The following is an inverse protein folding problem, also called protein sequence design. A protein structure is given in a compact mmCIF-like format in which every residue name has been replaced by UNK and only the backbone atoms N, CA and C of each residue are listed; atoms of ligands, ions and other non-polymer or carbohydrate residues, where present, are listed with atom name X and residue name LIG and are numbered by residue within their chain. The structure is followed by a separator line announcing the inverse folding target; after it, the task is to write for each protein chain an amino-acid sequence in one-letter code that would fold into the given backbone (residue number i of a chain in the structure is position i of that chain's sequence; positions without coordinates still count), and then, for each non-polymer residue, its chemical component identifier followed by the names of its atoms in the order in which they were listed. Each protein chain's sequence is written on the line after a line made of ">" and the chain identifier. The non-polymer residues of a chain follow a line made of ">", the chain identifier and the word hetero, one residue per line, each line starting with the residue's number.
data_IF_708380684740
#
_entry.id   IF_708380684740
#
_cell.length_a   1.000
_cell.length_b   1.000
_cell.length_c   1.000
_cell.angle_alpha   90.00
_cell.angle_beta   90.00
_cell.angle_gamma   90.00
#
_symmetry.space_group_name_H-M   'P 1'
#
loop_
_entity.id
_entity.type
_entity.pdbx_description
1 polymer ?
#
# COMPACT_ATOMS: atom_id res chain seq x y z
N UNK A 1 14.01 -6.65 -13.80
CA UNK A 1 12.87 -6.95 -13.80
C UNK A 1 12.23 -5.81 -12.91
N UNK A 2 11.45 -4.70 -13.82
CA UNK A 2 10.94 -3.44 -13.41
C UNK A 2 9.33 -4.05 -12.93
N UNK A 3 8.88 -4.85 -13.41
CA UNK A 3 7.69 -5.62 -13.57
C UNK A 3 7.08 -5.96 -11.74
N UNK A 4 6.10 -5.25 -11.03
CA UNK A 4 5.45 -6.01 -10.13
C UNK A 4 4.77 -7.47 -10.28
N UNK A 5 5.24 -8.16 -9.47
CA UNK A 5 4.16 -9.44 -9.49
C UNK A 5 4.12 -9.95 -8.06
N UNK A 6 2.70 -10.91 -8.10
CA UNK A 6 2.33 -11.50 -6.85
C UNK A 6 2.60 -12.74 -6.72
N UNK A 7 3.56 -13.45 -6.25
CA UNK A 7 3.71 -14.78 -6.15
C UNK A 7 2.39 -15.35 -5.53
N UNK A 8 1.66 -16.06 -5.46
CA UNK A 8 0.29 -17.05 -4.75
C UNK A 8 1.04 -18.33 -4.34
N UNK A 9 2.37 -18.54 -4.86
CA UNK A 9 2.62 -20.04 -4.61
C UNK A 9 3.12 -20.43 -3.02
N UNK A 10 2.45 -21.53 -2.58
CA UNK A 10 3.14 -22.14 -1.01
C UNK A 10 4.35 -22.58 -1.26
N UNK A 11 4.99 -21.64 0.18
CA UNK A 11 6.43 -22.04 0.38
C UNK A 11 6.92 -22.87 1.13
N UNK A 12 5.68 -23.02 2.28
CA UNK A 12 5.80 -24.40 3.35
C UNK A 12 6.59 -23.87 4.75
N UNK A 13 7.21 -22.59 4.73
CA UNK A 13 7.35 -21.76 6.03
C UNK A 13 5.99 -20.56 6.25
N UNK A 14 4.55 -21.13 6.06
CA UNK A 14 3.60 -19.96 6.30
C UNK A 14 3.06 -20.07 7.49
N UNK A 15 3.35 -20.90 8.53
CA UNK A 15 2.57 -21.09 9.57
C UNK A 15 3.74 -20.15 10.34
N UNK A 16 5.16 -19.90 10.28
CA UNK A 16 6.19 -18.92 10.86
C UNK A 16 6.09 -17.88 10.44
N UNK A 17 5.89 -17.55 8.85
CA UNK A 17 5.96 -16.53 8.52
C UNK A 17 5.20 -15.34 8.48
N UNK A 18 3.97 -16.08 7.77
CA UNK A 18 2.09 -15.26 7.89
C UNK A 18 2.01 -14.85 9.17
N UNK A 19 2.02 -15.54 10.32
CA UNK A 19 1.45 -15.31 12.05
C UNK A 19 2.00 -14.09 12.72
N UNK A 20 3.45 -13.55 11.88
CA UNK A 20 4.34 -12.55 12.43
C UNK A 20 3.92 -11.35 11.98
N UNK A 21 3.31 -11.38 10.81
CA UNK A 21 2.65 -10.41 10.11
C UNK A 21 1.79 -9.63 10.39
N UNK A 22 0.35 -10.14 11.38
CA UNK A 22 -0.79 -9.08 11.87
C UNK A 22 -0.16 -8.39 12.98
N UNK A 23 1.23 -8.90 13.38
CA UNK A 23 2.02 -8.15 14.76
C UNK A 23 2.25 -6.65 14.41
N UNK A 24 3.07 -5.99 13.27
CA UNK A 24 3.03 -4.18 12.84
C UNK A 24 1.94 -3.70 12.55
N UNK A 25 1.26 -3.15 13.27
CA UNK A 25 0.05 -2.76 13.24
C UNK A 25 0.41 -0.95 13.75
N UNK A 26 1.50 -0.77 14.18
CA UNK A 26 2.13 0.97 14.77
C UNK A 26 1.96 1.53 13.62
N UNK A 27 1.20 1.88 12.47
CA UNK A 27 1.26 3.08 11.97
C UNK A 27 0.85 3.93 12.56
N UNK A 28 1.61 4.99 13.64
CA UNK A 28 1.13 6.10 14.35
C UNK A 28 0.77 7.22 13.07
N UNK A 29 -0.19 7.96 13.20
CA UNK A 29 -0.61 9.02 12.33
C UNK A 29 0.25 9.82 12.55
N UNK A 30 0.67 10.64 11.45
CA UNK A 30 1.42 12.07 11.38
C UNK A 30 0.69 12.62 12.17
N UNK A 31 0.46 13.04 13.43
CA UNK A 31 -0.12 14.54 14.38
C UNK A 31 0.88 15.30 13.43
N UNK A 32 -0.01 16.06 12.63
CA UNK A 32 0.70 17.50 12.26
C UNK A 32 0.03 18.66 13.37
N UNK A 33 0.70 18.38 14.98
CA UNK A 33 1.29 19.62 15.76
C UNK A 33 1.85 19.30 16.73
N UNK A 34 2.62 19.60 17.00
CA UNK A 34 3.49 19.71 18.20
C UNK A 34 2.83 20.63 19.58
N UNK A 35 2.06 19.13 20.06
CA UNK A 35 1.82 19.42 21.85
C UNK A 35 2.43 18.38 22.66
N UNK A 36 3.37 18.88 23.17
CA UNK A 36 4.11 18.01 24.14
C UNK A 36 2.90 17.91 25.67
N UNK A 37 2.28 16.06 25.24
CA UNK A 37 2.03 15.54 26.82
C UNK A 37 2.45 15.57 27.61
N UNK A 38 2.60 16.70 28.65
CA UNK A 38 3.09 16.60 30.03
C UNK A 38 2.53 15.46 30.46
N UNK A 39 3.04 14.89 31.83
CA UNK A 39 2.46 13.19 32.42
C UNK A 39 2.04 14.43 33.50
N UNK A 40 0.72 14.62 33.51
CA UNK A 40 0.12 14.93 34.82
C UNK A 40 -0.09 13.80 35.92
N UNK A 41 1.00 13.51 36.94
CA UNK A 41 1.25 13.52 38.17
C UNK A 41 -0.25 13.18 38.79
N UNK A 42 -0.62 11.84 39.37
CA UNK A 42 -2.51 12.28 40.36
C UNK A 42 -1.74 13.43 41.73
N UNK A 43 -2.62 14.17 41.80
CA UNK A 43 -3.30 14.62 43.20
C UNK A 43 -3.57 14.20 44.08
N UNK A 44 -3.23 14.26 44.81
CA UNK A 44 -3.82 13.94 46.18
C UNK A 44 -5.01 14.81 46.91
N UNK A 45 -6.58 14.05 47.37
CA UNK A 45 -7.70 14.98 48.30
C UNK A 45 -8.10 13.66 48.97
N UNK A 46 -7.56 14.15 50.30
CA UNK A 46 -7.99 13.29 51.58
C UNK A 46 -8.96 13.71 52.02
N UNK A 47 -9.30 12.58 52.94
CA UNK A 47 -10.54 12.61 53.49
C UNK A 47 -11.76 13.13 53.56
N UNK A 48 -12.78 11.73 53.70
CA UNK A 48 -13.80 11.15 54.54
C UNK A 48 -14.15 9.68 54.92
N UNK A 49 -13.87 9.51 56.04
CA UNK A 49 -14.90 7.84 56.92
C UNK A 49 -15.81 8.65 57.54
N UNK A 50 -16.50 7.42 57.84
CA UNK A 50 -16.50 6.17 58.23
C UNK A 50 -17.50 5.28 58.27
N UNK A 51 -17.17 3.80 57.95
CA UNK A 51 -17.62 2.73 58.59
C UNK A 51 -18.75 1.92 58.62
N UNK A 52 -18.56 0.59 59.19
CA UNK A 52 -18.23 -1.01 58.26
C UNK A 52 -19.28 -1.96 58.32
N UNK A 53 -19.17 -2.89 57.10
CA UNK A 53 -19.83 -4.04 57.47
C UNK A 53 -18.73 -5.31 56.51
N UNK A 54 -18.03 -5.97 57.39
CA UNK A 54 -17.97 -7.21 57.79
C UNK A 54 -17.90 -8.29 56.42
N UNK A 55 -17.16 -8.53 55.88
CA UNK A 55 -17.03 -10.14 55.39
C UNK A 55 -15.68 -10.49 54.75
N UNK A 56 -15.00 -11.34 55.07
CA UNK A 56 -13.52 -11.92 54.59
C UNK A 56 -14.37 -13.14 53.43
N UNK A 57 -13.80 -13.08 52.80
CA UNK A 57 -13.63 -14.84 52.22
C UNK A 57 -12.86 -14.54 50.47
N UNK A 58 -11.32 -15.10 50.87
CA UNK A 58 -10.32 -14.77 50.11
C UNK A 58 -10.89 -16.48 49.23
N UNK A 59 -10.92 -15.91 47.63
CA UNK A 59 -10.11 -17.50 47.04
C UNK A 59 -9.16 -16.95 45.74
N UNK A 60 -7.99 -16.69 45.45
CA UNK A 60 -7.13 -16.00 43.78
C UNK A 60 -7.98 -17.28 42.86
N UNK A 61 -8.67 -16.91 42.26
CA UNK A 61 -8.31 -17.13 40.31
C UNK A 61 -8.41 -16.22 39.50
N UNK A 62 -7.31 -16.66 39.31
CA UNK A 62 -6.28 -16.58 37.76
C UNK A 62 -7.36 -16.40 36.71
N UNK A 63 -7.67 -15.83 36.31
CA UNK A 63 -8.53 -15.87 35.12
C UNK A 63 -7.52 -15.10 33.64
N UNK A 64 -6.84 -16.52 33.77
CA UNK A 64 -5.94 -16.42 32.49
C UNK A 64 -7.33 -16.16 31.09
N UNK A 65 -7.48 -14.99 31.09
CA UNK A 65 -7.82 -14.58 29.33
C UNK A 65 -7.67 -15.07 28.31
N UNK A 66 -7.77 -16.32 28.18
CA UNK A 66 -6.81 -17.15 26.32
C UNK A 66 -8.15 -16.59 25.79
N UNK A 67 -7.39 -15.57 25.34
CA UNK A 67 -8.48 -14.94 24.28
C UNK A 67 -8.24 -15.92 22.81
N UNK A 68 -8.98 -16.53 22.77
CA UNK A 68 -9.24 -17.95 21.76
C UNK A 68 -9.39 -17.07 20.45
N UNK A 69 -8.35 -16.49 20.06
CA UNK A 69 -8.56 -15.91 18.15
C UNK A 69 -9.14 -17.43 17.73
N UNK A 70 -10.46 -16.78 17.61
CA UNK A 70 -11.32 -17.41 16.51
C UNK A 70 -10.44 -18.00 15.01
N UNK A 71 -9.32 -18.79 15.03
CA UNK A 71 -8.89 -18.84 13.59
C UNK A 71 -10.28 -19.11 13.07
N UNK A 72 -10.75 -18.48 11.92
CA UNK A 72 -11.57 -19.05 11.47
C UNK A 72 -10.64 -19.15 9.92
N UNK A 73 -10.75 -21.08 9.55
CA UNK A 73 -10.44 -21.91 8.87
C UNK A 73 -11.59 -22.07 7.78
N UNK A 74 -11.32 -20.93 7.27
CA UNK A 74 -11.97 -20.10 5.90
C UNK A 74 -11.80 -21.61 4.93
N UNK A 75 -12.88 -21.91 4.09
CA UNK A 75 -12.30 -23.29 3.34
C UNK A 75 -11.07 -23.04 2.39
N UNK A 76 -9.86 -22.97 2.74
CA UNK A 76 -8.61 -22.52 2.11
C UNK A 76 -8.12 -23.29 1.15
N UNK A 77 -8.52 -22.72 0.12
CA UNK A 77 -7.97 -23.46 -1.65
C UNK A 77 -6.56 -23.81 -1.12
N UNK A 78 -5.51 -24.83 -1.08
CA UNK A 78 -4.46 -24.98 -0.97
C UNK A 78 -3.36 -24.69 -1.52
N UNK A 79 -3.78 -24.58 -2.94
CA UNK A 79 -2.78 -23.46 -4.20
C UNK A 79 -2.57 -22.12 -3.66
N UNK A 80 -3.29 -21.75 -2.83
CA UNK A 80 -2.96 -20.42 -2.64
C UNK A 80 -2.38 -20.10 -1.42
N UNK A 81 -1.40 -19.12 -1.17
CA UNK A 81 -0.46 -18.86 0.02
C UNK A 81 -1.57 -18.50 1.50
N UNK A 82 -0.75 -18.89 2.45
CA UNK A 82 -1.76 -17.33 3.32
C UNK A 82 -1.51 -16.25 3.25
N UNK A 83 0.30 -15.99 3.20
CA UNK A 83 0.48 -14.38 2.68
C UNK A 83 1.78 -14.69 1.57
N UNK A 84 0.78 -14.01 0.10
CA UNK A 84 1.63 -13.90 -0.85
C UNK A 84 2.97 -12.96 -0.92
N UNK A 85 3.27 -13.14 -1.48
CA UNK A 85 4.62 -11.75 -1.67
C UNK A 85 4.60 -11.36 -3.08
N UNK A 86 5.02 -9.77 -2.95
CA UNK A 86 5.02 -9.11 -4.13
C UNK A 86 6.25 -8.76 -3.99
N UNK A 87 6.63 -8.80 -5.39
CA UNK A 87 8.37 -8.61 -5.89
C UNK A 87 8.41 -6.95 -6.52
N UNK A 88 9.26 -6.41 -6.41
CA UNK A 88 9.67 -4.99 -7.16
C UNK A 88 8.84 -4.11 -6.06
N UNK A 89 8.98 -4.29 -4.70
CA UNK A 89 8.49 -3.56 -3.72
C UNK A 89 10.34 -3.12 -3.26
N UNK A 90 10.13 -2.35 -2.75
CA UNK A 90 11.02 -0.95 -1.81
C UNK A 90 11.15 -0.86 -0.44
N UNK A 91 11.98 -0.91 0.71
CA UNK A 91 11.50 -0.35 1.60
C UNK A 91 12.55 1.48 2.00
N UNK A 92 11.41 2.09 2.13
CA UNK A 92 11.57 4.18 2.03
C UNK A 92 11.43 4.14 3.41
N UNK A 93 12.41 5.22 3.77
CA UNK A 93 12.16 5.77 5.23
C UNK A 93 10.29 6.24 5.59
N UNK A 94 9.50 6.25 4.58
CA UNK A 94 8.28 6.33 4.41
C UNK A 94 7.50 5.49 4.58
N UNK A 95 7.86 4.25 3.58
CA UNK A 95 7.53 2.73 4.03
C UNK A 95 7.92 1.98 2.64
N UNK A 96 6.66 1.09 2.52
CA UNK A 96 6.78 0.63 1.20
C UNK A 96 6.24 1.13 -0.09
N UNK A 97 7.08 1.01 -1.19
CA UNK A 97 7.06 1.67 -2.37
C UNK A 97 6.99 0.59 -3.76
N UNK A 98 6.07 1.41 -4.15
CA UNK A 98 6.51 -0.14 -5.54
C UNK A 98 7.49 0.41 -6.58
N UNK A 99 8.59 0.37 -7.02
CA UNK A 99 9.45 0.70 -7.77
C UNK A 99 9.50 0.90 -9.18
N UNK A 100 8.72 -0.15 -10.09
CA UNK A 100 7.97 -0.21 -11.42
C UNK A 100 7.34 0.97 -11.48
N UNK A 101 6.28 1.70 -11.29
CA UNK A 101 5.65 2.86 -11.65
C UNK A 101 6.25 3.98 -11.00
N UNK A 102 7.37 4.12 -10.29
CA UNK A 102 7.99 5.21 -10.01
C UNK A 102 9.03 5.29 -11.48
N UNK A 103 9.70 4.34 -11.75
CA UNK A 103 11.12 3.98 -12.52
C UNK A 103 9.89 4.87 -13.76
N UNK A 104 9.13 3.79 -14.78
CA UNK A 104 8.14 4.32 -15.59
C UNK A 104 7.26 6.19 -15.41
N UNK A 105 7.23 6.70 -14.23
CA UNK A 105 6.61 7.41 -14.73
C UNK A 105 8.14 8.45 -14.77
N UNK A 106 8.99 8.64 -14.00
CA UNK A 106 10.29 9.28 -14.50
C UNK A 106 10.29 9.52 -15.93
N UNK A 107 10.35 7.89 -16.64
CA UNK A 107 10.68 7.89 -17.95
C UNK A 107 9.38 8.70 -18.63
N UNK A 108 8.62 8.55 -18.80
CA UNK A 108 7.22 9.41 -19.17
C UNK A 108 7.33 10.66 -19.13
N UNK A 109 7.79 10.91 -17.83
CA UNK A 109 7.90 12.62 -17.54
C UNK A 109 9.09 13.07 -18.16
N UNK A 110 10.54 12.27 -18.63
CA UNK A 110 11.28 13.27 -19.85
C UNK A 110 11.05 13.03 -21.29
N UNK A 111 9.91 12.23 -21.38
CA UNK A 111 9.41 11.99 -22.75
C UNK A 111 7.37 11.94 -22.41
N UNK A 112 7.48 13.25 -22.30
CA UNK A 112 5.91 13.59 -22.33
C UNK A 112 5.29 13.73 -23.27
N UNK A 113 4.23 12.89 -23.40
CA UNK A 113 3.17 12.46 -24.94
C UNK A 113 1.81 12.89 -24.49
N UNK A 114 0.97 13.43 -25.36
CA UNK A 114 -0.15 12.99 -24.73
C UNK A 114 -0.90 13.10 -26.16
N UNK A 115 -1.84 11.73 -26.40
CA UNK A 115 -2.47 11.32 -27.34
C UNK A 115 -3.62 11.30 -27.53
N UNK A 116 -4.24 11.45 -28.29
CA UNK A 116 -6.07 11.36 -28.33
C UNK A 116 -6.84 10.19 -28.42
N UNK A 117 -8.14 9.55 -27.91
CA UNK A 117 -8.45 8.48 -27.74
C UNK A 117 -8.78 7.72 -29.58
N UNK A 118 -9.12 8.71 -29.98
CA UNK A 118 -9.33 8.92 -31.14
C UNK A 118 -8.53 8.21 -32.26
N UNK A 119 -7.14 8.88 -32.06
CA UNK A 119 -6.05 8.33 -32.84
C UNK A 119 -5.35 6.80 -32.04
N UNK A 120 -5.76 6.30 -31.02
CA UNK A 120 -5.39 5.37 -30.35
C UNK A 120 -6.66 4.21 -30.78
N UNK A 121 -7.96 4.72 -30.65
CA UNK A 121 -8.54 3.70 -31.64
C UNK A 121 -8.90 3.64 -32.98
N UNK A 122 -8.00 4.39 -33.71
CA UNK A 122 -7.71 4.26 -35.29
C UNK A 122 -6.64 3.72 -35.47
N UNK A 123 -5.96 2.98 -34.44
CA UNK A 123 -5.03 2.21 -34.67
C UNK A 123 -4.99 0.51 -34.32
N UNK A 124 -6.39 0.90 -33.39
CA UNK A 124 -6.83 -0.04 -32.51
C UNK A 124 -7.51 -1.02 -34.32
N UNK A 125 -6.85 -2.10 -34.64
CA UNK A 125 -7.46 -3.10 -36.12
C UNK A 125 -9.11 -3.66 -36.13
N UNK A 126 -9.67 -3.41 -35.44
CA UNK A 126 -10.89 -3.93 -34.59
C UNK A 126 -12.40 -2.57 -35.05
N UNK A 127 -11.89 -1.78 -35.61
CA UNK A 127 -12.86 -0.26 -35.51
C UNK A 127 -13.86 -0.76 -36.97
N UNK A 128 -14.93 -1.45 -36.35
CA UNK A 128 -16.09 -1.61 -37.58
C UNK A 128 -17.27 -1.71 -36.18
N UNK A 129 -17.41 -0.68 -34.98
CA UNK A 129 -18.01 -1.05 -34.07
C UNK A 129 -18.69 0.56 -33.66
N UNK A 130 -19.31 1.15 -34.48
CA UNK A 130 -20.09 2.40 -33.93
C UNK A 130 -19.35 3.61 -33.46
N UNK A 131 -18.52 4.66 -34.00
CA UNK A 131 -18.12 5.90 -33.33
C UNK A 131 -18.92 6.17 -33.13
N UNK A 132 -20.15 6.12 -32.39
CA UNK A 132 -21.49 6.97 -32.38
C UNK A 132 -21.71 7.91 -30.77
N UNK A 133 -20.99 7.70 -30.02
CA UNK A 133 -21.08 8.17 -29.06
C UNK A 133 -19.10 7.80 -27.94
N UNK A 134 -18.62 8.84 -28.84
CA UNK A 134 -16.57 8.42 -28.18
C UNK A 134 -16.38 9.80 -28.20
N UNK A 135 -16.41 10.33 -26.66
CA UNK A 135 -15.65 11.71 -25.89
C UNK A 135 -14.43 11.39 -26.39
N UNK A 136 -14.03 12.72 -26.92
CA UNK A 136 -12.97 12.91 -27.22
C UNK A 136 -11.81 13.24 -25.83
N UNK A 137 -11.38 12.25 -24.99
CA UNK A 137 -10.10 12.46 -24.12
C UNK A 137 -8.82 12.86 -24.43
N UNK A 138 -7.82 13.46 -24.26
CA UNK A 138 -6.65 13.22 -23.84
C UNK A 138 -5.70 12.47 -22.71
N UNK A 139 -5.32 11.36 -23.40
CA UNK A 139 -4.50 10.69 -22.70
C UNK A 139 -3.20 11.08 -22.38
N UNK A 140 -2.86 11.05 -21.58
CA UNK A 140 -1.22 11.59 -20.95
C UNK A 140 -0.58 10.17 -20.60
N UNK A 141 0.59 10.13 -20.95
CA UNK A 141 1.36 9.48 -21.25
C UNK A 141 2.18 9.09 -19.21
N UNK A 142 2.23 10.33 -18.67
CA UNK A 142 2.54 10.40 -17.29
C UNK A 142 1.48 9.82 -16.33
N UNK A 143 0.14 10.11 -16.40
CA UNK A 143 -0.81 8.69 -15.93
C UNK A 143 -1.01 7.57 -16.59
N UNK A 144 -0.72 6.92 -17.78
CA UNK A 144 -0.73 5.93 -18.18
C UNK A 144 -0.09 4.85 -17.75
N UNK A 145 1.07 5.41 -17.15
CA UNK A 145 2.45 4.93 -17.35
C UNK A 145 2.73 4.48 -16.02
N UNK A 146 1.45 5.25 -15.02
CA UNK A 146 1.68 4.85 -13.23
C UNK A 146 0.96 4.32 -12.77
N UNK A 147 -0.48 5.11 -12.60
CA UNK A 147 -1.59 4.61 -12.03
C UNK A 147 -2.63 4.06 -12.28
N UNK A 148 -2.51 4.40 -13.66
CA UNK A 148 -3.67 3.92 -14.76
C UNK A 148 -3.85 2.57 -15.20
N UNK A 149 -2.76 2.11 -15.10
CA UNK A 149 -2.91 0.67 -15.21
C UNK A 149 -3.57 -0.45 -14.04
N UNK A 150 -2.80 -0.47 -13.19
CA UNK A 150 -3.87 -0.82 -11.84
C UNK A 150 -5.21 -0.53 -11.77
N UNK A 151 -5.12 0.84 -11.77
CA UNK A 151 -7.02 0.94 -11.09
C UNK A 151 -7.52 0.41 -12.34
N UNK A 152 -6.98 0.19 -13.86
CA UNK A 152 -8.04 -0.22 -14.73
C UNK A 152 -8.10 -1.55 -14.65
N UNK A 153 -7.07 -2.87 -13.99
CA UNK A 153 -7.08 -4.04 -13.56
C UNK A 153 -8.23 -4.00 -12.75
N UNK A 154 -8.20 -3.18 -11.33
CA UNK A 154 -9.13 -3.08 -10.38
C UNK A 154 -10.55 -3.13 -11.11
N UNK A 155 -11.13 -2.03 -11.60
CA UNK A 155 -12.34 -1.41 -12.87
C UNK A 155 -12.80 -2.69 -13.29
N UNK A 156 -11.75 -3.40 -13.80
CA UNK A 156 -12.24 -4.23 -15.25
C UNK A 156 -12.34 -5.59 -14.62
N UNK A 157 -11.67 -6.30 -13.40
CA UNK A 157 -11.67 -7.76 -12.50
C UNK A 157 -12.49 -7.46 -11.95
N UNK A 158 -12.78 -6.27 -10.65
CA UNK A 158 -13.82 -6.51 -9.62
C UNK A 158 -15.25 -5.32 -9.58
N UNK A 159 -15.17 -4.77 -11.20
CA UNK A 159 -16.44 -3.52 -10.96
C UNK A 159 -17.43 -4.69 -11.66
N UNK A 160 -17.10 -5.38 -12.67
CA UNK A 160 -18.08 -6.57 -13.35
C UNK A 160 -19.23 -7.71 -12.08
N UNK A 161 -18.02 -7.70 -11.02
CA UNK A 161 -18.82 -8.58 -10.42
C UNK A 161 -19.78 -8.21 -9.26
N UNK A 162 -20.91 -8.02 -9.73
CA UNK A 162 -22.23 -7.89 -9.13
C UNK A 162 -22.07 -8.25 -7.71
N UNK A 163 -22.28 -7.69 -6.51
CA UNK A 163 -22.38 -8.01 -5.27
C UNK A 163 -21.35 -7.67 -4.50
N UNK A 164 -19.94 -8.04 -5.28
CA UNK A 164 -18.81 -7.38 -4.33
C UNK A 164 -18.34 -6.16 -4.07
N UNK A 165 -17.90 -5.99 -3.07
CA UNK A 165 -17.50 -4.47 -2.56
C UNK A 165 -16.39 -4.56 -3.37
N UNK A 166 -15.60 -3.16 -4.29
CA UNK A 166 -14.51 -2.71 -4.78
C UNK A 166 -13.73 -2.36 -3.65
N UNK A 167 -12.37 -3.35 -3.55
CA UNK A 167 -11.53 -2.90 -2.88
C UNK A 167 -10.08 -2.66 -3.68
N UNK A 168 -9.20 -1.68 -2.88
CA UNK A 168 -8.49 -0.81 -3.70
C UNK A 168 -7.10 -1.11 -2.65
N UNK A 169 -6.09 -1.02 -2.63
CA UNK A 169 -5.10 -1.23 -1.51
C UNK A 169 -4.73 -1.97 -0.85
N UNK A 170 -4.53 -3.47 -1.33
CA UNK A 170 -4.03 -4.83 -0.65
C UNK A 170 -2.67 -4.83 0.53
N UNK A 171 -2.93 -4.23 1.28
CA UNK A 171 -2.08 -3.95 2.71
C UNK A 171 -1.39 -5.43 2.72
N UNK A 172 0.28 -5.07 2.79
CA UNK A 172 1.46 -5.64 3.21
C UNK A 172 2.23 -4.87 3.66
N UNK A 173 3.65 -6.09 4.45
CA UNK A 173 4.54 -5.28 5.07
C UNK A 173 5.87 -6.27 4.66
N UNK A 174 6.90 -6.14 5.02
CA UNK A 174 8.10 -6.47 5.37
C UNK A 174 8.14 -7.17 6.28
N UNK A 175 9.21 -8.98 5.83
CA UNK A 175 9.50 -9.65 7.12
C UNK A 175 10.17 -8.93 8.06
N UNK A 176 11.28 -7.89 7.84
CA UNK A 176 11.88 -7.21 8.58
C UNK A 176 12.10 -5.74 8.37
N UNK A 177 12.33 -4.86 9.22
CA UNK A 177 12.75 -3.66 8.96
C UNK A 177 14.21 -2.99 8.65
N UNK A 178 15.21 -4.06 9.22
CA UNK A 178 16.41 -3.97 9.31
C UNK A 178 16.77 -4.39 8.13
N UNK A 179 16.40 -5.86 7.62
CA UNK A 179 16.78 -6.79 6.48
C UNK A 179 15.52 -7.25 5.23
N UNK A 180 14.74 -6.11 5.11
CA UNK A 180 14.01 -6.37 3.95
C UNK A 180 13.89 -7.17 2.29
N UNK A 181 13.59 -8.19 3.27
CA UNK A 181 13.87 -8.86 1.88
C UNK A 181 12.52 -9.32 1.09
N UNK A 182 11.39 -9.44 1.80
CA UNK A 182 10.19 -10.38 1.44
C UNK A 182 9.24 -8.93 1.79
N UNK A 183 8.75 -8.78 1.05
CA UNK A 183 7.26 -7.96 1.46
C UNK A 183 5.72 -8.95 0.90
N UNK A 184 5.42 -9.32 2.02
CA UNK A 184 4.16 -10.13 2.10
C UNK A 184 3.02 -9.40 2.26
N UNK A 185 2.13 -9.72 1.15
CA UNK A 185 0.42 -9.28 1.54
C UNK A 185 -0.53 -10.14 2.68
N UNK A 186 -1.06 -9.60 3.05
CA UNK A 186 -2.00 -9.79 4.02
C UNK A 186 -3.32 -10.80 4.31
N UNK A 187 -3.65 -10.57 2.83
CA UNK A 187 -5.01 -10.68 1.69
C UNK A 187 -4.48 -11.68 0.81
N UNK A 188 -5.72 -12.83 0.43
CA UNK A 188 -5.48 -13.86 -0.73
C UNK A 188 -6.46 -13.71 -1.67
N UNK A 189 -6.91 -12.33 -1.60
CA UNK A 189 -7.54 -12.29 -2.90
C UNK A 189 -7.31 -10.55 -2.89
N UNK A 190 -7.73 -10.17 -4.14
CA UNK A 190 -7.97 -8.76 -4.68
C UNK A 190 -6.68 -7.77 -4.79
N UNK A 191 -5.44 -8.83 -5.84
CA UNK A 191 -3.94 -8.46 -5.78
C UNK A 191 -4.18 -7.66 -6.81
N UNK A 192 -4.84 -6.84 -7.51
CA UNK A 192 -4.85 -6.18 -8.86
C UNK A 192 -4.24 -4.42 -8.65
N UNK A 193 -4.22 -4.02 -7.15
CA UNK A 193 -3.70 -3.02 -7.01
C UNK A 193 -3.35 -3.21 -5.48
N UNK A 194 -2.10 -2.95 -5.00
CA UNK A 194 -1.64 -3.19 -3.87
C UNK A 194 -1.30 -1.87 -3.56
N UNK A 195 -1.36 -1.49 -1.78
CA UNK A 195 -0.59 -0.47 -1.49
C UNK A 195 0.74 0.12 -1.77
N UNK A 196 1.64 -0.14 -1.63
CA UNK A 196 2.66 -0.47 -2.87
C UNK A 196 2.55 0.29 -4.05
N UNK A 197 1.95 -0.57 -4.62
CA UNK A 197 2.01 -0.03 -6.34
C UNK A 197 0.86 1.31 -6.45
N UNK A 198 0.44 1.81 -5.30
CA UNK A 198 -1.15 2.84 -5.43
C UNK A 198 0.34 4.08 -4.34
N UNK A 199 1.62 4.01 -3.60
CA UNK A 199 2.40 4.87 -3.05
C UNK A 199 3.18 5.20 -4.52
N UNK A 200 3.87 4.16 -4.92
CA UNK A 200 4.71 4.19 -5.63
C UNK A 200 4.27 4.60 -7.16
N UNK A 201 2.86 4.87 -7.90
CA UNK A 201 2.33 5.07 -8.72
C UNK A 201 2.09 6.80 -8.70
N UNK A 202 1.74 7.05 -6.96
CA UNK A 202 1.67 8.49 -7.11
C UNK A 202 2.88 9.21 -7.04
N UNK A 203 4.14 8.37 -6.29
CA UNK A 203 5.26 9.23 -6.42
C UNK A 203 5.94 8.74 -7.69
N UNK A 204 5.62 7.96 -8.40
CA UNK A 204 5.69 8.11 -10.02
C UNK A 204 5.15 9.80 -10.96
N UNK A 205 3.70 9.54 -10.29
CA UNK A 205 2.95 10.58 -11.10
C UNK A 205 3.60 11.80 -10.64
N UNK A 206 4.31 12.25 -9.64
CA UNK A 206 4.67 13.33 -9.18
C UNK A 206 5.80 13.56 -9.45
N UNK A 207 6.90 12.79 -9.20
CA UNK A 207 7.94 12.74 -10.26
C UNK A 207 8.09 13.21 -11.56
N UNK A 208 7.01 12.58 -12.31
CA UNK A 208 6.69 12.47 -13.70
C UNK A 208 5.95 14.25 -14.12
N UNK A 209 5.77 14.58 -13.20
CA UNK A 209 5.59 16.32 -13.80
C UNK A 209 6.90 16.99 -13.13
N UNK A 210 7.32 16.74 -12.65
CA UNK A 210 8.30 17.64 -12.19
C UNK A 210 9.56 17.23 -12.91
N UNK A 211 9.76 16.19 -13.46
CA UNK A 211 10.87 15.96 -13.73
C UNK A 211 11.74 16.82 -14.70
N UNK A 212 11.23 17.08 -15.41
CA UNK A 212 11.35 18.21 -16.45
C UNK A 212 12.21 19.41 -16.07
N UNK A 213 11.46 19.98 -15.28
CA UNK A 213 12.07 21.35 -14.22
C UNK A 213 13.31 20.81 -13.19
N UNK A 214 13.59 19.73 -12.78
CA UNK A 214 14.26 18.89 -11.93
C UNK A 214 15.87 19.23 -12.91
N UNK A 215 15.35 18.72 -14.57
CA UNK A 215 16.23 18.34 -15.36
C UNK A 215 16.99 19.81 -16.13
N UNK A 216 16.18 20.71 -15.97
CA UNK A 216 16.48 22.35 -16.23
C UNK A 216 17.30 23.31 -15.56
N UNK A 217 17.19 22.81 -14.01
CA UNK A 217 17.32 23.31 -13.07
C UNK A 217 19.00 23.13 -12.87
N UNK A 218 19.16 21.34 -12.84
CA UNK A 218 20.84 20.95 -12.61
C UNK A 218 21.11 20.12 -14.46
N UNK A 219 22.43 20.79 -14.79
CA UNK A 219 22.53 19.83 -16.01
C UNK A 219 23.49 18.14 -15.50
N UNK A 220 22.40 17.38 -16.51
CA UNK A 220 22.39 15.90 -16.35
C UNK A 220 22.03 15.71 -14.87
N UNK A 221 21.18 15.60 -14.42
CA UNK A 221 20.86 14.73 -13.36
C UNK A 221 21.11 13.58 -13.58
N UNK A 222 20.56 12.58 -12.55
CA UNK A 222 21.11 11.08 -12.80
C UNK A 222 20.00 10.47 -11.99
N UNK A 223 19.56 9.39 -12.20
CA UNK A 223 18.06 8.56 -11.49
C UNK A 223 18.40 8.64 -9.79
N UNK A 224 19.41 7.87 -9.48
CA UNK A 224 19.78 8.37 -8.29
C UNK A 224 19.60 9.58 -7.71
N UNK A 225 20.10 10.63 -8.23
CA UNK A 225 20.08 11.95 -7.45
C UNK A 225 18.82 12.64 -7.71
N UNK A 226 17.53 12.10 -8.57
CA UNK A 226 16.32 12.35 -8.78
C UNK A 226 15.70 11.33 -7.27
N UNK A 227 16.04 10.29 -7.07
CA UNK A 227 15.03 9.55 -6.45
C UNK A 227 15.62 10.06 -5.16
N UNK A 228 16.94 10.18 -4.79
CA UNK A 228 17.20 10.58 -3.36
C UNK A 228 16.65 12.11 -3.12
N UNK A 229 16.70 13.22 -3.75
CA UNK A 229 16.03 14.55 -3.33
C UNK A 229 14.55 14.42 -3.07
N UNK A 230 13.99 13.22 -3.50
CA UNK A 230 12.55 13.15 -3.77
C UNK A 230 12.38 12.56 -2.09
N UNK A 231 13.10 11.10 -1.96
CA UNK A 231 13.28 10.23 -0.80
C UNK A 231 14.19 10.98 0.33
N UNK A 232 14.48 12.04 0.04
CA UNK A 232 15.32 12.70 1.37
C UNK A 232 14.10 13.38 2.17
N UNK A 233 14.39 13.78 3.66
CA UNK A 233 13.77 14.43 4.16
C UNK A 233 13.47 15.86 3.77
N UNK A 234 14.04 16.56 2.63
CA UNK A 234 13.70 17.90 2.27
C UNK A 234 12.12 18.03 1.25
N UNK A 235 12.30 16.56 0.76
CA UNK A 235 11.49 16.63 -0.37
C UNK A 235 10.03 16.38 -0.28
#
# INVERSE_FOLDING_TARGET
>A
MLSTSVDTAVRGDENIRCNQLSQYRSRVPRDVEGEEVEEEAPENVADEEPEPSEDEESDPRILDTEIEEQVEVTNVNPAISQCPVENGVLLSQWGAISAGPVITGVAAGLSPQTVTTRELLALSREAGRSQRQQQNFNVDNRWASTLCGDLSEVALRQGPAAGREIAVGAPGTFNSTVIPRWYFLRQREHFEMTDAEIRGGLDGLILATNVVEFRNRFNAIKLSQVLDMYYSHRG
#
